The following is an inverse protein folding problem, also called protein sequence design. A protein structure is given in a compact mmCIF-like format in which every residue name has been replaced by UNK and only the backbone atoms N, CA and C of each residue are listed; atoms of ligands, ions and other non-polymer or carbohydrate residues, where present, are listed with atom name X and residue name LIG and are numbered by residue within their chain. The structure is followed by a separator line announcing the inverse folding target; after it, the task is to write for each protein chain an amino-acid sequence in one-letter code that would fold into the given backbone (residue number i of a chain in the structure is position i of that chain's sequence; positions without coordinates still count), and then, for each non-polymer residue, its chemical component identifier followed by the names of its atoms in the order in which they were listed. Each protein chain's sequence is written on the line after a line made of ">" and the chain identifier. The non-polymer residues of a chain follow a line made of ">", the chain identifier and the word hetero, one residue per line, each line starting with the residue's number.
data_IF_175139112393
#
_entry.id   IF_175139112393
#
_cell.length_a   1.000
_cell.length_b   1.000
_cell.length_c   1.000
_cell.angle_alpha   90.00
_cell.angle_beta   90.00
_cell.angle_gamma   90.00
#
_symmetry.space_group_name_H-M   'P 1'
#
loop_
_entity.id
_entity.type
_entity.pdbx_description
1 polymer ?
#
# COMPACT_ATOMS: atom_id res chain seq x y z
N UNK A 1 -71.20 26.94 -26.26
CA UNK A 1 -71.12 25.84 -25.84
C UNK A 1 -70.43 24.71 -26.88
N UNK A 2 -70.14 23.96 -25.46
CA UNK A 2 -69.31 22.29 -25.88
C UNK A 2 -68.03 22.56 -26.01
N UNK A 3 -67.20 23.14 -24.88
CA UNK A 3 -66.69 21.53 -24.17
C UNK A 3 -65.14 21.20 -24.95
N UNK A 4 -63.99 21.06 -24.18
CA UNK A 4 -63.08 19.67 -23.93
C UNK A 4 -61.63 20.11 -24.39
N UNK A 5 -61.03 19.88 -22.94
CA UNK A 5 -59.66 19.63 -22.96
C UNK A 5 -58.12 19.77 -23.44
N UNK A 6 -57.37 20.23 -22.34
CA UNK A 6 -57.08 19.01 -21.81
C UNK A 6 -55.66 19.90 -21.19
N UNK A 7 -55.52 19.24 -19.80
CA UNK A 7 -54.76 19.42 -18.92
C UNK A 7 -53.35 19.24 -19.44
N UNK A 8 -52.55 19.54 -19.17
CA UNK A 8 -50.91 19.52 -18.89
C UNK A 8 -50.43 19.58 -17.49
N UNK A 9 -50.49 18.58 -16.71
CA UNK A 9 -49.93 18.26 -15.65
C UNK A 9 -48.48 17.97 -16.56
N UNK A 10 -47.64 18.49 -16.18
CA UNK A 10 -46.37 17.79 -16.54
C UNK A 10 -45.93 17.29 -15.21
N UNK A 11 -46.13 15.87 -15.16
CA UNK A 11 -45.75 14.70 -14.50
C UNK A 11 -44.72 14.34 -14.29
N UNK A 12 -43.76 15.05 -13.29
CA UNK A 12 -42.55 15.10 -12.93
C UNK A 12 -42.39 13.46 -12.68
N UNK A 13 -42.20 12.43 -13.50
CA UNK A 13 -41.48 11.27 -13.28
C UNK A 13 -40.19 11.31 -12.70
N UNK A 14 -40.13 11.19 -11.35
CA UNK A 14 -39.13 10.93 -10.80
C UNK A 14 -38.30 9.49 -11.00
N UNK A 15 -37.42 9.80 -11.74
CA UNK A 15 -36.66 8.39 -11.95
C UNK A 15 -35.62 7.86 -10.67
N UNK A 16 -36.41 7.66 -9.80
CA UNK A 16 -35.88 6.74 -8.47
C UNK A 16 -34.97 5.45 -9.17
N UNK A 17 -33.72 5.85 -9.20
CA UNK A 17 -33.02 4.77 -9.45
C UNK A 17 -32.55 4.16 -8.04
N UNK A 18 -33.22 3.23 -7.87
CA UNK A 18 -32.82 2.14 -6.36
C UNK A 18 -31.34 1.48 -6.24
N UNK A 19 -30.56 2.30 -5.53
CA UNK A 19 -29.53 1.33 -5.40
C UNK A 19 -29.55 0.24 -4.79
N UNK A 20 -29.33 -0.99 -5.29
CA UNK A 20 -29.53 -1.91 -4.88
C UNK A 20 -27.83 -1.87 -4.22
N UNK A 21 -28.04 -2.51 -2.81
CA UNK A 21 -26.89 -2.64 -2.06
C UNK A 21 -25.88 -3.65 -2.80
N UNK A 22 -24.96 -4.11 -3.31
CA UNK A 22 -24.42 -4.88 -3.58
C UNK A 22 -24.10 -5.67 -2.15
N UNK A 23 -24.42 -7.47 -2.09
CA UNK A 23 -24.37 -7.93 -1.26
C UNK A 23 -23.29 -7.81 -0.08
N UNK A 24 -23.50 -7.32 0.97
CA UNK A 24 -22.08 -7.65 2.20
C UNK A 24 -21.42 -8.84 1.82
N UNK A 25 -20.19 -9.17 1.22
CA UNK A 25 -19.59 -10.09 0.60
C UNK A 25 -18.96 -10.14 2.36
N UNK A 26 -19.49 -11.76 3.61
CA UNK A 26 -18.80 -12.37 4.56
C UNK A 26 -17.63 -12.63 3.47
N UNK A 27 -16.10 -11.63 3.92
CA UNK A 27 -15.18 -12.47 3.82
C UNK A 27 -14.70 -13.41 5.10
N UNK A 28 -15.17 -14.76 4.85
CA UNK A 28 -14.28 -15.73 5.75
C UNK A 28 -12.97 -15.64 5.31
N UNK A 29 -12.26 -15.33 6.50
CA UNK A 29 -10.97 -15.67 6.24
C UNK A 29 -10.44 -16.85 5.74
N UNK A 30 -9.57 -16.94 5.10
CA UNK A 30 -9.18 -18.41 4.34
C UNK A 30 -7.87 -18.44 5.64
N UNK A 31 -7.94 -19.66 6.04
CA UNK A 31 -7.06 -20.08 6.55
C UNK A 31 -5.52 -19.91 6.32
N UNK A 32 -4.75 -19.35 7.34
CA UNK A 32 -3.63 -18.20 6.42
C UNK A 32 -2.65 -19.75 6.57
N UNK A 33 -1.80 -19.11 4.73
CA UNK A 33 -1.36 -20.28 4.39
C UNK A 33 0.25 -20.53 5.62
N UNK A 34 -0.02 -21.53 5.81
CA UNK A 34 1.54 -22.20 6.49
C UNK A 34 2.29 -22.25 5.83
N UNK A 35 2.83 -21.42 4.61
CA UNK A 35 3.69 -21.51 3.74
C UNK A 35 5.53 -20.49 4.72
N UNK A 36 6.55 -21.07 4.27
CA UNK A 36 7.67 -20.36 4.63
C UNK A 36 7.57 -18.76 4.55
N UNK A 37 7.02 -18.40 3.36
CA UNK A 37 6.90 -16.81 3.05
C UNK A 37 5.74 -16.10 4.18
N UNK A 38 4.74 -16.64 4.33
CA UNK A 38 4.10 -16.22 5.49
C UNK A 38 4.46 -16.64 6.85
N UNK A 39 5.39 -17.40 7.35
CA UNK A 39 5.69 -17.06 8.32
C UNK A 39 7.04 -16.08 8.59
N UNK A 40 7.77 -15.90 7.52
CA UNK A 40 8.64 -15.20 7.37
C UNK A 40 8.28 -13.73 8.03
N UNK A 41 7.25 -13.12 7.04
CA UNK A 41 6.57 -11.76 7.28
C UNK A 41 5.57 -12.10 8.34
N UNK A 42 4.74 -13.09 9.35
CA UNK A 42 4.94 -12.74 10.70
C UNK A 42 6.17 -12.33 11.17
N UNK A 43 7.14 -13.03 11.28
CA UNK A 43 8.51 -12.89 11.80
C UNK A 43 8.80 -11.00 11.93
N UNK A 44 8.81 -10.55 10.25
CA UNK A 44 9.01 -9.37 10.24
C UNK A 44 7.98 -8.10 10.91
N UNK A 45 6.88 -8.73 10.59
CA UNK A 45 5.68 -7.76 11.14
C UNK A 45 5.87 -7.82 12.74
N UNK A 46 5.52 -8.95 14.00
CA UNK A 46 5.61 -9.19 14.81
C UNK A 46 6.70 -8.36 16.01
N UNK A 47 8.10 -8.09 14.96
CA UNK A 47 9.20 -7.95 15.58
C UNK A 47 9.84 -8.81 16.67
N UNK A 48 9.27 -9.90 17.07
CA UNK A 48 9.72 -11.12 17.70
C UNK A 48 11.19 -11.09 17.82
N UNK A 49 11.58 -11.09 16.53
CA UNK A 49 13.20 -11.45 16.70
C UNK A 49 14.15 -9.73 16.76
N UNK A 50 13.37 -8.95 16.55
CA UNK A 50 14.10 -7.51 16.88
C UNK A 50 14.97 -7.73 18.12
N UNK A 51 16.02 -7.43 18.50
CA UNK A 51 17.16 -7.03 19.62
C UNK A 51 16.13 -6.36 20.82
N UNK A 52 16.00 -6.93 21.70
CA UNK A 52 15.52 -6.04 23.36
C UNK A 52 16.83 -5.13 24.05
N UNK A 53 17.63 -4.97 23.29
CA UNK A 53 18.82 -4.00 23.77
C UNK A 53 18.94 -3.16 23.17
N UNK A 54 19.15 -2.18 23.66
CA UNK A 54 19.53 -0.50 22.96
C UNK A 54 21.02 -0.71 22.42
N UNK A 55 21.59 -0.40 21.10
CA UNK A 55 22.36 -0.25 20.24
C UNK A 55 22.96 0.80 19.92
N UNK A 56 23.51 0.92 20.33
CA UNK A 56 24.55 2.74 20.37
C UNK A 56 26.06 2.12 19.28
N UNK A 57 25.79 3.24 18.63
CA UNK A 57 27.34 3.36 17.73
C UNK A 57 28.12 4.77 18.49
N UNK A 58 29.56 4.17 18.35
CA UNK A 58 30.33 5.01 18.39
C UNK A 58 30.23 6.29 17.27
N UNK A 59 30.88 7.42 18.25
CA UNK A 59 30.65 8.32 17.47
C UNK A 59 31.18 8.68 15.96
N UNK A 60 32.41 7.90 15.79
CA UNK A 60 33.64 7.92 14.98
C UNK A 60 32.40 6.55 13.75
N UNK A 61 31.90 6.12 14.30
CA UNK A 61 31.21 4.76 13.34
C UNK A 61 29.57 5.82 12.62
N UNK A 62 29.17 6.34 13.48
CA UNK A 62 28.10 7.19 13.14
C UNK A 62 28.53 8.31 12.33
N UNK A 63 29.45 9.19 12.55
CA UNK A 63 29.91 10.01 11.66
C UNK A 63 30.48 8.98 9.91
N UNK A 64 31.00 8.01 10.16
CA UNK A 64 30.87 7.37 8.93
C UNK A 64 29.87 6.76 8.15
N UNK A 65 29.19 6.41 8.91
CA UNK A 65 27.24 6.16 8.32
C UNK A 65 26.72 7.22 7.95
N UNK A 66 26.90 8.42 8.51
CA UNK A 66 26.90 9.76 8.27
C UNK A 66 27.20 10.41 6.52
N UNK A 67 28.90 10.38 6.57
CA UNK A 67 29.32 10.38 5.56
C UNK A 67 28.84 9.45 4.25
N UNK A 68 28.82 8.67 4.57
CA UNK A 68 28.26 7.09 3.16
C UNK A 68 26.83 7.65 2.79
N UNK A 69 26.28 8.13 3.27
CA UNK A 69 25.25 8.31 3.34
C UNK A 69 24.72 9.71 2.05
N UNK A 70 25.07 10.54 2.89
CA UNK A 70 25.74 12.08 2.05
C UNK A 70 26.43 11.55 0.33
N UNK A 71 27.33 11.24 0.35
CA UNK A 71 28.44 10.52 -0.44
C UNK A 71 27.11 9.72 -1.74
N UNK A 72 26.07 8.91 -1.46
CA UNK A 72 25.53 7.97 -2.13
C UNK A 72 24.33 8.76 -2.45
N UNK A 73 23.97 10.01 -2.56
CA UNK A 73 23.54 11.10 -3.28
C UNK A 73 24.20 11.25 -4.52
N UNK A 74 25.41 11.59 -4.36
CA UNK A 74 26.43 12.15 -5.23
C UNK A 74 26.60 10.97 -6.59
N UNK A 75 25.85 9.78 -6.12
CA UNK A 75 26.07 8.88 -7.42
C UNK A 75 24.55 8.82 -7.97
N UNK A 76 24.90 8.95 -9.92
CA UNK A 76 23.83 8.91 -10.60
C UNK A 76 23.06 7.43 -10.04
N UNK A 77 21.69 7.31 -10.63
CA UNK A 77 20.91 5.95 -10.79
C UNK A 77 21.54 5.49 -11.91
N UNK A 78 21.80 4.10 -11.83
CA UNK A 78 22.43 3.63 -13.00
C UNK A 78 20.76 3.60 -13.88
N UNK A 79 20.74 3.57 -15.17
CA UNK A 79 19.69 3.08 -16.20
C UNK A 79 19.68 1.56 -16.25
N UNK A 80 20.57 0.95 -15.84
CA UNK A 80 20.43 -0.87 -15.91
C UNK A 80 21.62 -1.36 -14.85
N UNK A 81 21.18 -2.46 -14.29
CA UNK A 81 21.30 -2.90 -13.57
C UNK A 81 22.66 -3.80 -14.22
N UNK A 82 23.88 -3.74 -13.31
CA UNK A 82 25.06 -4.91 -13.65
C UNK A 82 25.75 -5.40 -12.72
N UNK A 83 25.96 -6.92 -13.36
CA UNK A 83 26.40 -7.97 -12.25
C UNK A 83 27.31 -7.64 -11.68
N UNK A 84 28.31 -6.67 -12.58
CA UNK A 84 29.66 -6.40 -12.45
C UNK A 84 29.73 -4.91 -11.14
N UNK A 85 28.96 -4.25 -11.14
CA UNK A 85 28.87 -3.19 -10.33
C UNK A 85 28.61 -3.43 -8.60
N UNK A 86 29.28 -4.86 -8.48
CA UNK A 86 29.71 -5.40 -6.76
C UNK A 86 30.77 -5.73 -6.90
N UNK A 87 32.00 -5.75 -7.72
CA UNK A 87 33.10 -6.26 -7.77
C UNK A 87 33.86 -5.01 -8.33
N UNK A 88 34.28 -4.00 -7.10
CA UNK A 88 35.26 -3.18 -7.41
C UNK A 88 36.50 -3.59 -6.23
N UNK A 89 37.51 -4.07 -5.96
CA UNK A 89 38.55 -4.61 -5.36
C UNK A 89 39.51 -2.65 -4.96
#
# INVERSE_FOLDING_TARGET
>A
MKALKAAYFILGATLSVSAMAEPDVIYTQNPTPKTTTHSLLEMQRSGKNASTDEQYLSGKVSTKIYNRYVESFAHSIPERFSSDSFTEE
#
